data_IF_915988440141
#
_entry.id   IF_915988440141
#
_cell.length_a   1.000
_cell.length_b   1.000
_cell.length_c   1.000
_cell.angle_alpha   90.00
_cell.angle_beta   90.00
_cell.angle_gamma   90.00
#
_symmetry.space_group_name_H-M   'P 1'
#
loop_
_entity.id
_entity.type
_entity.pdbx_description
1 polymer ?
#
# COMPACT_ATOMS: atom_id res chain seq x y z
N UNK A 1 0.93 3.79 -2.00
CA UNK A 1 -0.49 4.19 -3.04
C UNK A 1 0.19 4.73 -4.21
N UNK A 2 -0.23 4.35 -5.79
CA UNK A 2 0.12 4.87 -6.89
C UNK A 2 -0.57 6.34 -7.08
N UNK A 3 -0.07 7.61 -7.16
CA UNK A 3 -0.49 8.17 -7.34
C UNK A 3 -1.00 9.41 -8.38
N UNK A 4 -1.98 9.73 -9.63
CA UNK A 4 -1.83 9.83 -10.87
C UNK A 4 -1.61 11.77 -10.76
N UNK A 5 -0.84 12.57 -11.30
CA UNK A 5 -1.02 13.98 -11.54
C UNK A 5 -0.37 14.20 -12.64
N UNK A 6 -1.04 15.09 -13.69
CA UNK A 6 -0.40 15.94 -14.87
C UNK A 6 0.49 16.03 -15.45
N UNK A 7 1.44 16.39 -14.04
CA UNK A 7 2.63 17.15 -14.24
C UNK A 7 3.80 16.58 -13.68
N UNK A 8 4.82 16.07 -13.83
CA UNK A 8 6.28 15.36 -14.30
C UNK A 8 6.49 14.05 -12.90
N UNK A 9 7.41 13.25 -13.96
CA UNK A 9 7.69 11.92 -13.32
C UNK A 9 9.02 11.27 -12.65
N UNK A 10 8.96 11.25 -11.90
CA UNK A 10 10.42 9.96 -11.03
C UNK A 10 9.45 8.80 -10.72
N UNK A 11 10.87 7.37 -11.91
CA UNK A 11 10.37 5.98 -11.39
C UNK A 11 11.31 5.02 -10.39
N UNK A 12 10.37 4.39 -10.25
CA UNK A 12 10.62 3.12 -9.29
C UNK A 12 10.15 2.04 -9.52
N UNK A 13 11.59 0.81 -9.97
CA UNK A 13 11.06 -0.51 -10.83
C UNK A 13 11.10 -1.54 -9.44
N UNK A 14 10.35 -2.38 -9.30
CA UNK A 14 10.37 -3.10 -8.03
C UNK A 14 9.60 -4.48 -8.62
N UNK A 15 9.97 -5.76 -8.41
CA UNK A 15 9.43 -6.83 -8.79
C UNK A 15 8.71 -7.64 -7.20
N UNK A 16 7.73 -7.48 -7.12
CA UNK A 16 7.00 -8.44 -5.80
C UNK A 16 6.74 -9.82 -5.98
N UNK A 17 6.73 -10.53 -5.01
CA UNK A 17 6.13 -11.95 -4.82
C UNK A 17 4.91 -11.69 -4.40
N UNK A 18 3.58 -12.31 -4.53
CA UNK A 18 2.21 -11.85 -3.96
C UNK A 18 1.57 -13.34 -3.27
N UNK A 19 1.46 -13.79 -2.27
CA UNK A 19 0.91 -14.84 -1.71
C UNK A 19 -0.87 -14.98 -2.95
N UNK A 20 -1.04 -15.93 -3.43
CA UNK A 20 -2.18 -16.60 -4.52
C UNK A 20 -2.94 -17.16 -3.33
N UNK A 21 -4.34 -16.07 -4.10
CA UNK A 21 -5.97 -16.54 -3.22
C UNK A 21 -6.71 -17.51 -3.51
N UNK A 22 -6.28 -18.89 -3.66
CA UNK A 22 -6.66 -19.83 -4.39
C UNK A 22 -7.85 -20.34 -3.54
N UNK A 23 -9.61 -20.28 -3.72
CA UNK A 23 -10.71 -20.45 -3.79
C UNK A 23 -10.98 -21.45 -4.31
N UNK A 24 -10.63 -22.62 -3.71
CA UNK A 24 -10.90 -24.20 -3.64
C UNK A 24 -9.65 -24.89 -2.92
N UNK A 25 -10.46 -25.33 -1.91
CA UNK A 25 -9.82 -26.11 -1.07
C UNK A 25 -8.78 -27.74 -1.91
N UNK A 26 -7.20 -27.18 -2.02
CA UNK A 26 -6.62 -28.32 -1.87
C UNK A 26 -4.76 -27.46 -1.88
N UNK A 27 -4.17 -27.39 -0.53
CA UNK A 27 -3.14 -26.52 -0.14
C UNK A 27 -1.99 -27.95 -0.96
N UNK A 28 -1.45 -27.18 -1.88
CA UNK A 28 -0.46 -27.33 -2.74
C UNK A 28 0.77 -26.63 -2.40
N UNK A 29 1.68 -27.03 -2.33
CA UNK A 29 3.08 -26.05 -2.12
C UNK A 29 3.66 -25.26 -2.67
N UNK A 30 2.92 -24.96 -3.43
CA UNK A 30 3.20 -23.79 -4.47
C UNK A 30 2.43 -22.69 -4.48
N UNK A 31 2.39 -22.15 -2.97
CA UNK A 31 1.54 -20.90 -2.63
C UNK A 31 1.81 -19.16 -2.46
N UNK A 32 2.89 -19.06 -3.77
CA UNK A 32 2.83 -17.91 -4.29
C UNK A 32 3.28 -17.56 -5.78
N UNK A 33 2.64 -16.60 -6.04
CA UNK A 33 2.76 -15.63 -7.83
C UNK A 33 3.74 -14.56 -7.80
N UNK A 34 4.29 -14.86 -8.62
CA UNK A 34 4.82 -13.55 -9.56
C UNK A 34 4.20 -12.75 -9.82
N UNK A 35 4.31 -11.65 -9.45
CA UNK A 35 3.64 -10.74 -10.08
C UNK A 35 4.77 -9.26 -10.41
N UNK A 36 4.57 -8.77 -11.62
CA UNK A 36 6.30 -7.24 -12.23
C UNK A 36 4.63 -6.09 -11.50
N UNK A 37 4.76 -4.95 -10.90
CA UNK A 37 4.43 -3.86 -10.67
C UNK A 37 4.88 -3.31 -11.83
N UNK A 38 4.34 -2.28 -12.98
CA UNK A 38 5.08 -0.93 -13.76
C UNK A 38 5.21 -0.28 -13.12
N UNK A 39 6.42 0.85 -13.19
CA UNK A 39 7.21 1.78 -12.46
C UNK A 39 5.74 2.99 -12.65
N UNK A 40 5.90 3.48 -11.47
CA UNK A 40 4.88 4.55 -11.12
C UNK A 40 5.32 5.74 -10.08
N UNK A 41 4.43 6.92 -10.30
CA UNK A 41 5.08 7.49 -8.92
C UNK A 41 3.86 7.13 -7.95
N UNK A 42 4.29 6.65 -6.76
CA UNK A 42 3.58 7.03 -5.30
C UNK A 42 3.36 7.60 -4.64
N UNK A 43 2.44 8.00 -4.33
CA UNK A 43 2.42 8.70 -2.63
C UNK A 43 2.92 7.96 -1.50
N UNK A 44 2.92 8.16 -0.77
CA UNK A 44 3.77 7.20 0.44
C UNK A 44 3.38 8.27 1.85
N UNK A 45 2.48 7.55 2.76
CA UNK A 45 1.88 8.38 4.15
C UNK A 45 2.56 7.08 4.80
N UNK A 46 2.59 7.70 5.74
CA UNK A 46 3.35 7.18 7.57
C UNK A 46 1.99 7.11 8.52
N UNK A 47 1.71 6.11 8.58
CA UNK A 47 1.29 6.01 9.80
C UNK A 47 2.01 5.28 11.20
N UNK A 48 1.30 6.36 12.49
CA UNK A 48 2.04 5.92 13.64
C UNK A 48 0.75 5.71 14.67
N UNK A 49 0.83 4.25 15.58
CA UNK A 49 0.25 4.25 16.55
C UNK A 49 -0.05 2.88 16.52
N UNK A 50 -0.97 2.11 17.68
CA UNK A 50 -1.16 0.39 17.19
C UNK A 50 -2.06 0.23 16.53
N UNK A 51 -1.76 -1.04 15.70
CA UNK A 51 -2.68 -1.61 14.67
C UNK A 51 -4.14 -2.55 15.10
N UNK A 52 -5.14 -2.20 14.01
CA UNK A 52 -4.88 -1.78 12.74
C UNK A 52 -5.52 -0.13 12.83
N UNK A 53 -6.12 0.41 13.92
CA UNK A 53 -6.79 1.48 14.03
C UNK A 53 -6.23 2.68 13.12
N UNK A 54 -4.68 2.87 13.97
CA UNK A 54 -3.97 3.96 13.28
C UNK A 54 -3.71 4.25 11.62
N UNK A 55 -3.28 3.01 10.94
CA UNK A 55 -3.63 2.31 9.27
C UNK A 55 -4.91 2.84 8.92
N UNK A 56 -6.02 2.36 9.56
CA UNK A 56 -7.31 2.84 9.07
C UNK A 56 -7.74 4.32 9.07
N UNK A 57 -7.10 5.03 9.94
CA UNK A 57 -7.29 6.24 10.16
C UNK A 57 -6.71 7.21 9.16
N UNK A 58 -5.11 6.80 8.73
CA UNK A 58 -4.37 7.39 7.77
C UNK A 58 -5.37 7.03 6.64
N UNK A 59 -5.81 5.99 5.59
CA UNK A 59 -6.59 5.77 5.06
C UNK A 59 -7.76 6.83 4.46
N UNK A 60 -8.61 6.62 5.73
CA UNK A 60 -9.84 7.76 6.32
C UNK A 60 -9.26 9.04 5.64
N UNK A 61 -8.07 9.53 5.92
CA UNK A 61 -7.60 10.64 5.81
C UNK A 61 -7.31 11.21 4.07
N UNK A 62 -6.87 9.92 3.68
CA UNK A 62 -6.18 10.09 2.30
C UNK A 62 -7.49 10.27 1.56
N UNK A 63 -8.30 9.37 1.64
CA UNK A 63 -9.50 9.16 0.77
C UNK A 63 -10.54 10.54 0.97
N UNK A 64 -10.44 11.04 1.78
CA UNK A 64 -11.53 12.23 2.64
C UNK A 64 -11.16 13.40 2.40
N UNK A 65 -9.42 13.77 2.55
CA UNK A 65 -9.01 14.85 3.05
C UNK A 65 -8.11 15.03 1.43
N UNK A 66 -6.92 13.99 1.54
CA UNK A 66 -5.64 14.57 0.99
C UNK A 66 -5.95 14.75 -0.49
N UNK A 67 -6.67 13.15 -1.26
CA UNK A 67 -7.35 13.22 -2.12
C UNK A 67 -7.94 14.82 -3.02
N UNK A 68 -9.02 14.90 -2.24
CA UNK A 68 -9.74 16.06 -3.04
C UNK A 68 -8.97 17.38 -2.74
N UNK A 69 -7.96 17.60 -2.22
CA UNK A 69 -7.31 18.88 -1.48
C UNK A 69 -5.69 18.89 -2.79
N UNK A 70 -5.56 17.75 -3.37
CA UNK A 70 -4.07 17.87 -3.94
C UNK A 70 -4.18 17.80 -5.50
N UNK A 71 -5.24 17.55 -6.32
CA UNK A 71 -5.88 17.31 -7.94
C UNK A 71 -5.32 15.85 -8.16
N UNK A 72 -4.73 15.10 -7.16
CA UNK A 72 -3.93 13.72 -7.78
C UNK A 72 -5.47 12.92 -7.75
N UNK A 73 -5.24 11.95 -8.23
CA UNK A 73 -6.40 11.19 -8.64
C UNK A 73 -5.92 9.48 -7.81
N UNK A 74 -7.39 8.77 -7.80
CA UNK A 74 -7.00 7.33 -7.27
C UNK A 74 -6.62 6.91 -8.57
N UNK A 75 -5.49 6.02 -8.60
CA UNK A 75 -5.13 5.27 -9.80
C UNK A 75 -6.01 4.31 -10.60
N UNK A 76 -6.36 3.57 -9.61
CA UNK A 76 -7.32 2.16 -9.55
C UNK A 76 -6.41 0.83 -9.80
N UNK A 77 -4.74 1.34 -9.54
CA UNK A 77 -3.62 0.49 -9.56
C UNK A 77 -3.43 -0.23 -7.82
N UNK A 78 -2.75 -1.04 -7.80
CA UNK A 78 -2.44 -1.64 -6.90
C UNK A 78 -1.64 -0.81 -6.03
N UNK A 79 -1.97 -1.03 -4.26
CA UNK A 79 -1.28 -0.14 -3.06
C UNK A 79 -1.06 -1.61 -2.45
N UNK A 80 0.01 -0.68 -1.43
CA UNK A 80 1.00 -1.67 -0.63
C UNK A 80 0.75 -0.90 0.67
N UNK A 81 0.89 -1.44 1.75
CA UNK A 81 1.16 -1.65 3.21
C UNK A 81 2.11 -2.30 3.60
N UNK A 82 3.72 -1.36 4.29
CA UNK A 82 4.69 -1.94 4.60
C UNK A 82 4.11 -1.59 5.82
N UNK A 83 4.48 -3.18 6.49
CA UNK A 83 5.12 -3.30 8.20
C UNK A 83 6.04 -3.97 8.59
N UNK A 84 7.08 -2.70 8.69
CA UNK A 84 8.32 -3.40 9.73
C UNK A 84 8.08 -4.63 10.73
N UNK A 85 9.22 -5.18 11.04
CA UNK A 85 9.22 -5.90 12.13
C UNK A 85 9.31 -5.00 13.36
N UNK A 86 8.17 -5.28 14.55
CA UNK A 86 8.34 -4.84 15.59
C UNK A 86 6.92 -4.81 16.48
N UNK A 87 6.35 -4.40 17.57
CA UNK A 87 5.53 -4.34 18.47
C UNK A 87 4.59 -3.34 17.70
N UNK A 88 3.15 -4.27 17.23
CA UNK A 88 2.35 -3.76 16.35
C UNK A 88 1.19 -3.09 16.91
N UNK A 89 1.25 -3.59 18.74
CA UNK A 89 0.34 -2.65 19.52
C UNK A 89 0.94 -1.23 20.42
N UNK A 90 2.12 -1.10 20.18
CA UNK A 90 2.83 -0.01 20.31
C UNK A 90 2.49 1.47 19.76
N UNK A 91 2.22 2.50 20.42
CA UNK A 91 1.90 3.83 20.30
C UNK A 91 3.02 4.62 19.53
N UNK A 92 4.24 4.03 19.37
CA UNK A 92 5.07 4.70 17.95
C UNK A 92 5.03 3.68 17.21
N UNK A 93 4.04 2.39 16.86
CA UNK A 93 4.57 1.48 15.97
C UNK A 93 4.36 2.35 14.61
N UNK A 94 5.27 2.12 13.79
CA UNK A 94 5.25 2.97 12.15
C UNK A 94 5.26 2.05 11.22
N UNK A 95 4.36 2.45 10.04
CA UNK A 95 3.94 1.62 9.06
C UNK A 95 3.69 2.22 7.78
N UNK A 96 3.47 2.05 6.54
CA UNK A 96 3.37 2.59 5.47
C UNK A 96 2.70 2.47 4.46
N UNK A 97 1.90 3.18 4.15
CA UNK A 97 0.77 3.28 2.72
C UNK A 97 1.47 3.90 1.21
#
# INVERSE_FOLDING_TARGET
>A
MIAQNNRNTWFVHDRIMIKGDDECGVADEEEFTLRTIPAATWAVFTSIGPMPGAIQQVWSNIFQEWFPSTGYQHSGRPELEVYPAGDTTAEDYQCEI
#
